data_IF_715599072490
#
_entry.id   IF_715599072490
#
_cell.length_a   1.000
_cell.length_b   1.000
_cell.length_c   1.000
_cell.angle_alpha   90.00
_cell.angle_beta   90.00
_cell.angle_gamma   90.00
#
_symmetry.space_group_name_H-M   'P 1'
#
loop_
_entity.id
_entity.type
_entity.pdbx_description
1 polymer ?
#
# COMPACT_ATOMS: atom_id res chain seq x y z
N UNK A 1 -3.97 -34.61 -6.04
CA UNK A 1 -4.84 -33.84 -7.11
C UNK A 1 -5.92 -32.73 -6.40
N UNK A 2 -6.33 -31.36 -6.39
CA UNK A 2 -7.08 -30.99 -5.74
C UNK A 2 -8.77 -31.16 -6.82
N UNK A 3 -9.12 -30.98 -6.29
CA UNK A 3 -10.58 -30.69 -7.40
C UNK A 3 -10.95 -28.85 -7.23
N UNK A 4 -11.15 -28.89 -7.98
CA UNK A 4 -11.60 -27.21 -9.07
C UNK A 4 -12.63 -27.10 -9.30
N UNK A 5 -13.46 -26.33 -8.46
CA UNK A 5 -14.95 -25.83 -8.87
C UNK A 5 -14.77 -24.99 -9.40
N UNK A 6 -15.68 -24.60 -10.78
CA UNK A 6 -15.21 -23.45 -11.74
C UNK A 6 -16.67 -22.73 -10.85
N UNK A 7 -16.77 -21.79 -10.78
CA UNK A 7 -18.71 -20.94 -10.49
C UNK A 7 -19.25 -21.63 -11.69
N UNK A 8 -20.34 -21.48 -11.68
CA UNK A 8 -21.36 -21.25 -12.82
C UNK A 8 -22.03 -19.99 -13.06
N UNK A 9 -21.73 -19.15 -11.59
CA UNK A 9 -22.16 -17.26 -11.81
C UNK A 9 -21.36 -16.53 -11.78
N UNK A 10 -21.72 -15.29 -12.14
CA UNK A 10 -20.82 -14.35 -12.26
C UNK A 10 -21.10 -13.72 -10.81
N UNK A 11 -19.85 -13.51 -10.32
CA UNK A 11 -19.12 -13.18 -8.62
C UNK A 11 -19.34 -13.87 -7.25
N UNK A 12 -19.19 -15.24 -8.01
CA UNK A 12 -18.53 -16.64 -7.27
C UNK A 12 -17.25 -16.82 -7.59
N UNK A 13 -16.12 -17.04 -6.43
CA UNK A 13 -14.76 -17.66 -6.55
C UNK A 13 -15.06 -19.35 -7.35
N UNK A 14 -13.81 -19.14 -7.67
CA UNK A 14 -13.31 -20.51 -8.16
C UNK A 14 -12.70 -20.98 -6.78
N UNK A 15 -13.62 -22.57 -5.76
CA UNK A 15 -13.00 -23.20 -5.14
C UNK A 15 -12.29 -24.40 -5.62
N UNK A 16 -11.07 -24.43 -4.85
CA UNK A 16 -9.95 -25.76 -4.91
C UNK A 16 -9.98 -25.99 -3.69
N UNK A 17 -11.00 -27.36 -3.67
CA UNK A 17 -11.08 -27.97 -2.43
C UNK A 17 -9.75 -29.44 -2.30
N UNK A 18 -9.42 -30.11 -1.61
CA UNK A 18 -8.46 -31.13 -1.71
C UNK A 18 -9.37 -32.34 -2.15
N UNK A 19 -8.73 -33.09 -3.24
CA UNK A 19 -9.33 -34.13 -3.23
C UNK A 19 -9.84 -35.11 -2.55
N UNK A 20 -10.79 -36.53 -2.75
CA UNK A 20 -11.25 -37.06 -1.78
C UNK A 20 -9.78 -38.05 -1.63
N UNK A 21 -9.31 -38.69 -2.24
CA UNK A 21 -7.83 -39.07 -1.94
C UNK A 21 -7.09 -38.65 -0.65
N UNK A 22 -6.66 -37.35 -1.47
CA UNK A 22 -5.64 -36.42 -0.54
C UNK A 22 -6.46 -36.17 0.86
N UNK A 23 -7.95 -35.87 0.97
CA UNK A 23 -8.26 -35.86 1.83
C UNK A 23 -8.24 -37.27 2.95
N UNK A 24 -8.49 -38.16 2.20
CA UNK A 24 -8.31 -39.32 2.99
C UNK A 24 -6.75 -39.94 3.12
N UNK A 25 -5.86 -39.41 2.81
CA UNK A 25 -4.36 -39.66 3.24
C UNK A 25 -4.52 -38.69 4.02
N UNK A 26 -4.97 -37.57 4.32
CA UNK A 26 -4.56 -36.44 5.40
C UNK A 26 -5.90 -37.20 6.56
N UNK A 27 -6.74 -37.48 6.47
CA UNK A 27 -7.69 -38.09 7.57
C UNK A 27 -6.95 -39.36 8.12
N UNK A 28 -6.13 -39.97 7.22
CA UNK A 28 -5.58 -41.22 7.68
C UNK A 28 -4.27 -41.09 8.68
N UNK A 29 -3.82 -39.87 8.92
CA UNK A 29 -2.57 -39.34 9.74
C UNK A 29 -3.11 -38.91 10.76
N UNK A 30 -4.09 -39.39 11.26
CA UNK A 30 -4.98 -38.83 12.47
C UNK A 30 -4.27 -37.55 13.31
N UNK A 31 -4.42 -36.63 12.30
CA UNK A 31 -4.02 -35.08 12.77
C UNK A 31 -4.71 -34.63 13.86
N UNK A 32 -3.94 -33.99 15.05
CA UNK A 32 -4.78 -33.48 15.70
C UNK A 32 -4.58 -31.89 15.98
N UNK A 33 -5.30 -31.01 16.53
CA UNK A 33 -5.13 -29.45 16.66
C UNK A 33 -3.21 -29.33 17.26
N UNK A 34 -3.29 -30.85 17.89
CA UNK A 34 -1.55 -30.30 18.14
C UNK A 34 -0.65 -30.48 17.61
N UNK A 35 -0.92 -30.79 16.51
CA UNK A 35 0.05 -31.55 15.13
C UNK A 35 0.37 -30.32 14.45
N UNK A 36 -0.43 -29.59 14.26
CA UNK A 36 -0.79 -27.79 13.69
C UNK A 36 -0.12 -27.07 14.11
N UNK A 37 1.09 -26.43 14.16
CA UNK A 37 1.51 -25.32 15.23
C UNK A 37 1.31 -24.05 14.34
N UNK A 38 0.69 -22.88 15.26
CA UNK A 38 1.35 -21.41 14.49
C UNK A 38 2.80 -21.45 14.34
N UNK A 39 2.94 -21.50 13.22
CA UNK A 39 4.61 -21.17 12.59
C UNK A 39 4.81 -19.89 13.22
N UNK A 40 5.84 -19.30 14.87
CA UNK A 40 5.83 -18.30 15.57
C UNK A 40 6.90 -17.55 13.84
N UNK A 41 6.68 -17.61 13.09
CA UNK A 41 8.08 -17.14 11.81
C UNK A 41 7.48 -17.25 10.65
N UNK A 42 5.90 -16.28 10.51
CA UNK A 42 5.95 -15.43 9.53
C UNK A 42 6.76 -14.37 9.78
N UNK A 43 7.64 -13.99 9.46
CA UNK A 43 8.65 -12.87 8.66
C UNK A 43 7.66 -12.12 8.31
N UNK A 44 7.28 -11.32 9.43
CA UNK A 44 6.64 -9.62 8.60
C UNK A 44 6.98 -8.64 8.36
N UNK A 45 8.19 -8.98 7.90
CA UNK A 45 9.24 -8.41 6.55
C UNK A 45 9.29 -9.22 5.31
N UNK A 46 9.34 -9.03 4.17
CA UNK A 46 8.73 -9.49 2.79
C UNK A 46 9.94 -9.18 2.21
N UNK A 47 10.76 -9.43 1.13
CA UNK A 47 11.62 -9.11 -0.23
C UNK A 47 11.14 -9.83 -1.26
N UNK A 48 10.68 -9.12 -2.37
CA UNK A 48 10.31 -9.72 -3.27
C UNK A 48 11.33 -9.18 -4.46
N UNK A 49 11.61 -9.82 -5.76
CA UNK A 49 11.80 -9.69 -6.99
C UNK A 49 10.63 -9.93 -8.06
N UNK A 50 10.85 -9.51 -9.19
CA UNK A 50 10.35 -10.25 -10.62
C UNK A 50 10.92 -11.09 -11.16
N UNK A 51 10.61 -12.35 -11.57
CA UNK A 51 10.87 -13.20 -12.71
C UNK A 51 11.20 -12.84 -14.31
N UNK A 52 11.91 -13.38 -14.73
CA UNK A 52 12.20 -12.94 -16.54
C UNK A 52 10.28 -12.91 -16.30
N UNK A 53 9.70 -13.72 -15.98
CA UNK A 53 8.09 -13.15 -16.73
C UNK A 53 7.49 -12.18 -16.19
N UNK A 54 8.20 -11.62 -15.47
CA UNK A 54 7.08 -10.50 -14.62
C UNK A 54 6.56 -10.60 -12.93
N UNK A 55 6.66 -12.43 -12.77
CA UNK A 55 5.87 -13.24 -11.71
C UNK A 55 6.63 -12.67 -10.36
N UNK A 56 6.30 -12.42 -8.99
CA UNK A 56 6.66 -12.09 -7.92
C UNK A 56 6.70 -13.03 -7.17
N UNK A 57 8.38 -13.15 -6.86
CA UNK A 57 8.90 -13.96 -6.43
C UNK A 57 9.16 -13.87 -4.87
N UNK A 58 9.66 -14.10 -4.05
CA UNK A 58 10.44 -14.15 -2.58
C UNK A 58 11.81 -13.87 -3.13
N UNK A 59 12.35 -12.76 -2.43
CA UNK A 59 14.05 -12.60 -2.12
C UNK A 59 14.45 -12.63 -0.81
N UNK A 60 15.79 -13.14 -0.82
CA UNK A 60 16.39 -13.09 0.60
C UNK A 60 16.70 -11.78 0.99
N UNK A 61 16.12 -11.59 2.56
CA UNK A 61 16.14 -9.99 3.15
C UNK A 61 17.73 -10.22 3.68
N UNK A 62 18.52 -9.19 3.27
CA UNK A 62 19.55 -9.02 4.00
C UNK A 62 19.91 -8.99 5.50
N UNK A 63 21.05 -9.26 6.10
CA UNK A 63 20.95 -9.49 7.53
C UNK A 63 21.41 -7.77 8.41
N UNK A 64 20.62 -6.96 8.41
CA UNK A 64 21.07 -5.88 8.58
C UNK A 64 20.46 -5.40 10.09
N UNK A 65 20.93 -4.10 10.80
CA UNK A 65 20.12 -3.46 11.62
C UNK A 65 18.71 -3.10 11.19
N UNK A 66 18.64 -2.38 10.22
CA UNK A 66 17.59 -2.05 9.50
C UNK A 66 16.22 -3.46 9.23
N UNK A 67 17.04 -4.37 8.86
CA UNK A 67 16.01 -5.76 8.94
C UNK A 67 15.61 -6.15 10.85
N UNK A 68 16.44 -5.77 11.44
CA UNK A 68 16.02 -6.42 12.48
C UNK A 68 15.35 -5.01 13.25
N UNK A 69 15.16 -3.93 12.86
CA UNK A 69 14.47 -3.25 13.41
C UNK A 69 12.93 -3.20 13.25
N UNK A 70 12.76 -3.54 11.43
CA UNK A 70 11.54 -3.37 10.57
C UNK A 70 10.74 -4.39 11.89
N UNK A 71 11.22 -5.43 11.64
CA UNK A 71 11.05 -6.87 12.32
C UNK A 71 10.14 -6.43 14.09
N UNK A 72 10.82 -5.82 14.91
CA UNK A 72 10.51 -5.40 16.06
C UNK A 72 9.19 -3.99 15.96
N UNK A 73 9.56 -3.59 14.40
CA UNK A 73 8.28 -2.54 14.18
C UNK A 73 6.84 -3.59 14.27
N UNK A 74 7.17 -4.47 13.08
CA UNK A 74 6.14 -4.96 12.63
C UNK A 74 5.33 -5.88 14.16
N UNK A 75 6.22 -6.75 14.96
CA UNK A 75 5.63 -7.53 16.21
C UNK A 75 5.21 -6.27 16.64
N UNK A 76 5.85 -4.97 17.21
CA UNK A 76 4.59 -4.21 17.97
C UNK A 76 3.54 -3.91 17.17
N UNK A 77 3.30 -3.76 16.35
CA UNK A 77 1.94 -3.28 15.20
C UNK A 77 1.12 -4.80 15.50
N UNK A 78 1.43 -5.88 14.82
CA UNK A 78 0.61 -6.99 15.23
C UNK A 78 0.66 -7.19 16.10
N UNK A 79 1.03 -7.36 17.41
CA UNK A 79 0.73 -7.71 18.42
C UNK A 79 -0.25 -6.76 18.83
N UNK A 80 -0.21 -5.73 19.00
CA UNK A 80 -1.24 -4.17 19.14
C UNK A 80 -2.75 -4.55 18.28
N UNK A 81 -2.47 -4.81 17.02
CA UNK A 81 -3.84 -5.45 16.80
C UNK A 81 -4.66 -6.70 16.63
N UNK A 82 -3.67 -7.56 17.12
CA UNK A 82 -4.26 -8.46 17.80
C UNK A 82 -4.79 -8.78 19.08
N UNK A 83 -4.45 -7.61 19.66
CA UNK A 83 -5.19 -7.66 21.26
C UNK A 83 -6.47 -6.21 21.30
N UNK A 84 -6.21 -5.58 20.18
CA UNK A 84 -7.28 -4.37 20.09
C UNK A 84 -9.00 -4.73 20.02
N UNK A 85 -9.80 -4.44 20.07
CA UNK A 85 -11.06 -4.06 20.19
C UNK A 85 -11.67 -3.50 18.55
N UNK A 86 -12.04 -5.13 17.56
CA UNK A 86 -11.79 -4.38 16.59
C UNK A 86 -13.40 -5.76 15.51
N UNK A 87 -13.97 -5.01 15.38
CA UNK A 87 -15.56 -5.55 14.80
C UNK A 87 -16.02 -5.95 13.83
N UNK A 88 -16.79 -6.03 13.12
CA UNK A 88 -17.60 -6.10 11.74
C UNK A 88 -18.84 -6.05 11.76
N UNK A 89 -19.89 -5.07 11.50
CA UNK A 89 -21.10 -5.13 11.99
C UNK A 89 -21.90 -5.00 10.40
N UNK A 90 -21.73 -5.63 9.66
CA UNK A 90 -21.96 -5.82 8.36
C UNK A 90 -22.22 -6.92 7.51
N UNK A 91 -23.75 -7.39 7.10
CA UNK A 91 -24.22 -8.67 6.78
C UNK A 91 -23.32 -9.31 6.45
N UNK A 92 -22.17 -9.19 5.50
CA UNK A 92 -21.31 -10.04 4.81
C UNK A 92 -20.06 -10.92 6.03
N UNK A 93 -19.77 -12.17 5.05
CA UNK A 93 -19.50 -12.97 6.35
C UNK A 93 -17.76 -12.77 5.83
N UNK A 94 -17.30 -11.92 7.17
CA UNK A 94 -15.76 -11.25 7.25
C UNK A 94 -14.95 -12.03 8.60
N UNK A 95 -13.88 -12.73 7.87
CA UNK A 95 -12.77 -13.20 9.14
C UNK A 95 -12.71 -12.23 9.99
N UNK A 96 -12.24 -11.49 10.62
CA UNK A 96 -12.15 -10.54 11.94
C UNK A 96 -11.01 -10.92 12.64
N UNK A 97 -10.37 -12.26 12.28
CA UNK A 97 -9.63 -12.73 13.39
C UNK A 97 -7.56 -12.59 12.64
N UNK A 98 -8.19 -12.51 10.89
CA UNK A 98 -7.08 -12.41 10.35
C UNK A 98 -6.63 -10.61 10.33
N UNK A 99 -5.69 -10.07 11.27
CA UNK A 99 -5.43 -9.08 11.40
C UNK A 99 -4.01 -8.61 11.34
N UNK A 100 -2.89 -9.68 10.93
CA UNK A 100 -1.83 -10.00 10.47
C UNK A 100 -1.51 -8.61 9.10
N UNK A 101 -0.30 -7.96 9.63
CA UNK A 101 0.15 -7.38 8.77
C UNK A 101 1.69 -8.07 8.53
N UNK A 102 1.80 -7.64 7.04
CA UNK A 102 3.45 -7.61 6.94
C UNK A 102 4.01 -6.59 6.19
N UNK A 103 5.29 -6.32 6.46
CA UNK A 103 5.62 -5.01 5.31
C UNK A 103 6.38 -5.31 3.99
N UNK A 104 6.05 -5.13 2.22
CA UNK A 104 6.60 -5.85 1.45
C UNK A 104 7.49 -4.60 0.77
N UNK A 105 8.60 -4.99 0.63
CA UNK A 105 10.03 -4.08 0.10
C UNK A 105 10.18 -4.91 -1.01
N UNK A 106 10.70 -4.15 -2.09
CA UNK A 106 10.79 -4.81 -4.03
C UNK A 106 12.49 -4.67 -4.07
N UNK A 107 12.85 -5.56 -4.53
CA UNK A 107 14.16 -5.71 -5.56
C UNK A 107 13.73 -5.55 -6.95
N UNK A 108 13.90 -4.21 -7.50
CA UNK A 108 13.97 -4.04 -8.78
C UNK A 108 14.86 -4.35 -9.56
N UNK A 109 14.71 -5.28 -11.32
CA UNK A 109 16.03 -5.56 -11.92
C UNK A 109 17.25 -4.35 -11.96
N UNK A 110 17.37 -3.06 -11.56
CA UNK A 110 18.26 -1.98 -11.84
C UNK A 110 18.87 -1.97 -10.59
N UNK A 111 18.41 -2.89 -9.60
CA UNK A 111 19.29 -2.69 -8.29
C UNK A 111 20.53 -3.60 -7.81
N UNK A 112 21.35 -3.72 -7.52
CA UNK A 112 22.55 -4.92 -7.91
C UNK A 112 22.25 -5.35 -6.63
N UNK A 113 22.00 -5.06 -5.58
CA UNK A 113 21.94 -5.76 -4.16
C UNK A 113 20.64 -5.82 -3.45
N UNK A 114 20.20 -6.74 -3.09
CA UNK A 114 19.23 -6.94 -1.80
C UNK A 114 19.24 -5.14 -0.99
N UNK A 115 17.86 -4.59 -0.61
CA UNK A 115 17.86 -3.65 -0.07
C UNK A 115 16.62 -3.58 0.82
N UNK A 116 16.10 -2.92 1.62
CA UNK A 116 14.61 -2.87 2.65
C UNK A 116 14.32 -0.83 2.35
N UNK A 117 15.37 -0.57 1.32
CA UNK A 117 14.97 1.30 0.95
C UNK A 117 14.02 1.66 0.09
N UNK A 118 13.47 0.22 -0.73
CA UNK A 118 12.53 0.00 -1.89
C UNK A 118 11.18 -0.76 -1.33
N UNK A 119 10.17 -0.38 -1.81
CA UNK A 119 9.20 -0.23 -1.34
C UNK A 119 8.44 -0.55 0.39
N UNK A 120 8.58 -1.33 0.97
CA UNK A 120 8.06 -1.67 2.48
C UNK A 120 6.37 -0.85 3.00
N UNK A 121 5.78 -0.92 1.60
CA UNK A 121 3.72 -0.90 1.94
C UNK A 121 3.79 -1.86 2.58
N UNK A 122 2.95 -1.69 3.48
CA UNK A 122 1.70 -3.03 4.49
C UNK A 122 1.00 -3.78 3.81
N UNK A 123 0.60 -4.80 4.09
CA UNK A 123 -0.29 -5.60 3.60
C UNK A 123 -0.67 -6.89 4.22
N UNK A 124 -1.86 -6.79 4.30
CA UNK A 124 -2.88 -7.85 5.33
C UNK A 124 -4.06 -7.36 5.79
N UNK A 125 -4.33 -8.02 7.57
CA UNK A 125 -5.62 -7.29 7.33
C UNK A 125 -7.16 -7.71 6.83
N UNK A 126 -7.89 -8.05 7.56
CA UNK A 126 -9.38 -8.02 6.54
C UNK A 126 -9.83 -6.79 5.95
N UNK A 127 -9.19 -6.23 6.60
CA UNK A 127 -9.82 -4.29 6.34
C UNK A 127 -9.65 -4.05 5.02
N UNK A 128 -8.00 -4.46 4.55
CA UNK A 128 -7.49 -4.18 3.25
C UNK A 128 -8.33 -4.13 2.04
N UNK A 129 -9.05 -6.04 2.15
CA UNK A 129 -9.72 -6.40 1.27
C UNK A 129 -10.84 -6.10 1.29
N UNK A 130 -11.31 -5.42 2.53
CA UNK A 130 -13.04 -5.03 2.54
C UNK A 130 -13.17 -3.70 0.69
N UNK A 131 -14.40 -3.67 0.41
CA UNK A 131 -14.72 -2.60 -0.37
C UNK A 131 -14.65 -1.47 0.29
N UNK A 132 -14.48 -0.58 -0.09
CA UNK A 132 -14.79 0.85 0.53
C UNK A 132 -16.22 1.43 1.28
N UNK A 133 -17.32 0.91 0.53
CA UNK A 133 -18.29 0.75 1.01
C UNK A 133 -18.48 0.29 2.58
N UNK A 134 -17.91 -0.89 2.12
CA UNK A 134 -17.72 -2.32 3.56
C UNK A 134 -17.15 -1.79 4.55
N UNK A 135 -16.13 -1.24 4.29
CA UNK A 135 -15.39 -0.31 5.84
C UNK A 135 -15.91 0.13 6.92
N UNK A 136 -17.30 0.82 6.38
CA UNK A 136 -18.00 1.79 7.42
C UNK A 136 -18.48 1.11 8.53
N UNK A 137 -18.78 -0.51 8.04
CA UNK A 137 -19.18 -1.43 9.02
C UNK A 137 -18.16 -1.64 10.07
N UNK A 138 -16.77 -1.54 10.17
CA UNK A 138 -15.82 -1.83 10.90
C UNK A 138 -16.18 -0.92 12.63
N UNK A 139 -15.77 -1.72 13.39
CA UNK A 139 -16.25 -0.91 14.33
C UNK A 139 -14.68 -1.41 15.18
N UNK A 140 -14.08 0.65 15.73
CA UNK A 140 -13.04 -0.37 16.78
C UNK A 140 -13.60 0.53 18.53
N UNK A 141 -12.97 -0.18 19.12
CA UNK A 141 -13.77 0.10 20.47
C UNK A 141 -15.02 0.33 20.41
N UNK A 142 -15.76 -0.37 19.52
CA UNK A 142 -17.54 -0.88 19.68
C UNK A 142 -17.85 0.84 18.60
N UNK A 143 -16.93 1.91 18.62
CA UNK A 143 -17.10 2.99 17.81
C UNK A 143 -17.22 3.11 16.24
N UNK A 144 -17.96 3.96 15.01
CA UNK A 144 -17.64 4.09 13.63
C UNK A 144 -16.35 4.74 13.77
N UNK A 145 -15.76 3.83 12.60
CA UNK A 145 -14.36 4.60 12.20
C UNK A 145 -15.05 5.70 10.84
N UNK A 146 -13.44 6.43 10.47
CA UNK A 146 -13.81 7.56 9.60
C UNK A 146 -11.98 7.16 9.09
N UNK A 147 -11.83 7.58 7.73
CA UNK A 147 -10.78 7.12 6.86
C UNK A 147 -9.80 8.78 6.98
N UNK A 148 -8.80 8.38 7.47
CA UNK A 148 -7.71 9.84 7.08
C UNK A 148 -6.34 9.35 6.32
N UNK A 149 -6.66 10.54 4.93
CA UNK A 149 -6.13 10.00 3.66
C UNK A 149 -4.71 11.03 3.67
N UNK A 150 -4.05 10.89 3.55
CA UNK A 150 -2.90 11.84 2.83
C UNK A 150 -2.80 12.15 1.67
N UNK A 151 -3.05 13.96 1.36
CA UNK A 151 -3.71 14.86 0.34
C UNK A 151 -2.44 14.22 -0.68
N UNK A 152 -2.44 13.78 -1.83
CA UNK A 152 -1.44 13.71 -3.19
C UNK A 152 -0.01 13.00 -2.92
N UNK A 153 0.26 12.03 -1.49
CA UNK A 153 1.25 11.71 -1.20
C UNK A 153 2.33 11.83 -1.88
N UNK A 154 1.99 10.73 -2.51
CA UNK A 154 3.39 10.84 -3.94
C UNK A 154 4.19 11.64 -4.78
N UNK A 155 3.55 12.81 -5.39
CA UNK A 155 4.10 13.85 -5.89
C UNK A 155 4.71 14.48 -4.92
N UNK A 156 4.00 15.00 -3.54
CA UNK A 156 4.89 15.11 -2.32
C UNK A 156 5.93 14.96 -1.80
N UNK A 157 5.82 13.66 -1.87
CA UNK A 157 7.36 12.74 -1.48
C UNK A 157 8.08 13.23 -2.44
N UNK A 158 7.89 12.98 -3.84
CA UNK A 158 8.57 13.73 -5.09
C UNK A 158 9.33 15.11 -5.01
N UNK A 159 9.02 15.79 -4.43
CA UNK A 159 9.10 17.23 -3.64
C UNK A 159 10.11 17.47 -3.06
N UNK A 160 9.64 16.82 -1.54
CA UNK A 160 10.53 16.62 -0.51
C UNK A 160 11.96 15.71 -1.11
N UNK A 161 11.67 14.76 -2.33
CA UNK A 161 13.20 14.13 -2.28
C UNK A 161 14.18 14.80 -3.08
N UNK A 162 13.44 16.03 -3.71
CA UNK A 162 14.86 16.66 -4.38
C UNK A 162 14.53 18.46 -3.48
N UNK A 163 14.30 18.46 -2.31
CA UNK A 163 14.48 19.38 -1.75
C UNK A 163 13.38 20.45 -1.88
N UNK A 164 12.31 20.63 -2.89
CA UNK A 164 11.78 21.56 -3.13
C UNK A 164 9.86 21.28 -3.02
N UNK A 165 9.89 22.68 -2.78
CA UNK A 165 8.33 22.65 -2.46
C UNK A 165 7.06 23.01 -3.26
N UNK A 166 6.03 22.14 -3.55
CA UNK A 166 5.12 22.28 -4.42
C UNK A 166 4.07 23.64 -4.58
N UNK A 167 4.55 24.21 -3.22
CA UNK A 167 3.05 25.40 -2.72
C UNK A 167 2.49 25.53 -2.47
N UNK A 168 1.37 25.90 -1.57
CA UNK A 168 0.65 25.34 -0.74
C UNK A 168 -0.97 24.80 -1.21
N UNK A 169 -1.00 25.74 -2.35
CA UNK A 169 -2.74 25.32 -2.56
C UNK A 169 -2.41 24.99 -3.90
N UNK A 170 -2.44 23.89 -4.78
CA UNK A 170 -2.38 23.16 -5.71
C UNK A 170 -2.45 21.44 -5.81
N UNK A 171 -3.69 21.62 -6.78
CA UNK A 171 -3.38 20.43 -7.17
C UNK A 171 -2.07 19.99 -8.13
N UNK A 172 -1.97 19.12 -7.58
CA UNK A 172 0.16 18.30 -8.07
C UNK A 172 -0.58 17.61 -9.57
N UNK A 173 -1.52 17.18 -9.99
CA UNK A 173 -1.83 15.70 -10.87
C UNK A 173 -2.69 17.30 -12.10
N UNK A 174 -3.07 18.81 -11.60
CA UNK A 174 -3.51 19.30 -12.70
C UNK A 174 -2.08 19.65 -14.07
N UNK A 175 -2.80 19.21 -14.79
CA UNK A 175 -1.87 19.36 -16.56
C UNK A 175 -2.79 20.09 -17.39
N UNK A 176 -2.15 21.43 -16.97
CA UNK A 176 -3.77 22.56 -17.94
C UNK A 176 -2.87 22.52 -18.85
N UNK A 177 -1.84 22.40 -19.51
CA UNK A 177 -1.02 22.47 -21.01
C UNK A 177 -1.63 21.11 -21.49
N UNK A 178 -2.38 20.13 -21.23
CA UNK A 178 -3.47 19.16 -21.75
C UNK A 178 -4.43 19.31 -22.02
N UNK A 179 -4.85 20.32 -22.83
CA UNK A 179 -6.33 20.72 -22.46
C UNK A 179 -7.64 19.75 -22.88
N UNK A 180 -7.24 18.54 -23.56
CA UNK A 180 -7.88 17.15 -22.90
C UNK A 180 -8.85 16.84 -21.86
N UNK A 181 -7.36 16.59 -21.38
CA UNK A 181 -7.17 16.40 -19.74
C UNK A 181 -8.59 16.68 -18.52
N UNK A 182 -9.65 16.26 -18.97
CA UNK A 182 -11.06 16.32 -17.71
C UNK A 182 -10.43 15.75 -16.32
N UNK A 183 -11.85 16.12 -15.69
CA UNK A 183 -11.28 15.53 -14.21
C UNK A 183 -11.79 14.27 -13.94
N UNK A 184 -12.58 13.27 -14.95
CA UNK A 184 -12.51 12.17 -15.31
C UNK A 184 -11.21 11.43 -15.61
N UNK A 185 -10.61 11.89 -16.23
CA UNK A 185 -8.88 11.72 -16.15
C UNK A 185 -7.93 11.19 -15.06
N UNK A 186 -8.29 11.92 -14.25
CA UNK A 186 -7.89 12.36 -13.12
C UNK A 186 -7.00 10.86 -12.65
N UNK A 187 -7.45 9.76 -12.47
CA UNK A 187 -7.26 8.32 -12.02
C UNK A 187 -5.76 8.06 -13.04
N UNK A 188 -6.20 8.45 -14.16
CA UNK A 188 -5.07 7.46 -15.43
C UNK A 188 -3.87 8.65 -15.58
N UNK A 189 -3.98 9.99 -14.76
CA UNK A 189 -2.72 11.37 -14.90
C UNK A 189 -2.17 10.55 -13.56
N UNK A 190 -2.83 10.43 -12.89
CA UNK A 190 -2.34 9.70 -11.32
C UNK A 190 -0.91 8.21 -11.98
N UNK A 191 -1.90 7.50 -12.62
CA UNK A 191 -1.26 6.17 -12.94
C UNK A 191 -0.01 6.41 -14.26
N UNK A 192 -0.06 7.71 -15.10
CA UNK A 192 1.12 7.97 -16.44
C UNK A 192 1.82 8.60 -15.03
N UNK A 193 1.72 9.57 -13.89
CA UNK A 193 2.98 9.99 -13.03
C UNK A 193 3.30 9.04 -12.44
N UNK A 194 2.37 8.24 -12.02
CA UNK A 194 3.76 7.22 -11.47
C UNK A 194 4.38 6.14 -12.10
N UNK A 195 3.70 6.10 -13.51
CA UNK A 195 4.47 4.95 -14.27
C UNK A 195 6.11 5.61 -14.34
N UNK A 196 6.07 7.02 -14.81
CA UNK A 196 7.25 7.91 -14.80
C UNK A 196 8.16 7.55 -13.82
N UNK A 197 7.43 7.52 -12.96
CA UNK A 197 8.76 7.36 -11.21
C UNK A 197 9.05 6.16 -11.20
N UNK A 198 8.31 5.16 -11.29
CA UNK A 198 8.71 3.70 -10.70
C UNK A 198 9.45 2.80 -12.48
N UNK A 199 9.53 3.30 -13.55
CA UNK A 199 10.27 3.19 -14.28
C UNK A 199 11.53 3.70 -14.43
N UNK A 200 12.71 2.44 -15.02
CA UNK A 200 14.09 2.93 -14.81
C UNK A 200 14.22 3.13 -16.40
N UNK A 201 14.75 4.34 -16.91
CA UNK A 201 14.80 4.10 -18.44
C UNK A 201 13.61 4.90 -19.03
N UNK A 202 14.33 4.97 -20.20
CA UNK A 202 13.00 5.36 -21.37
C UNK A 202 12.01 4.83 -21.42
N UNK A 203 10.27 5.65 -21.26
CA UNK A 203 9.44 5.31 -21.74
C UNK A 203 8.80 6.02 -23.25
N UNK A 204 8.64 4.97 -24.21
CA UNK A 204 8.19 5.55 -25.53
C UNK A 204 6.96 5.05 -25.30
N UNK A 205 6.06 4.38 -24.94
CA UNK A 205 4.81 4.17 -25.00
C UNK A 205 3.69 4.09 -23.79
N UNK A 206 2.91 4.16 -23.74
CA UNK A 206 1.95 4.07 -22.36
C UNK A 206 1.49 2.66 -22.31
N UNK A 207 1.51 1.60 -21.27
CA UNK A 207 1.19 0.45 -21.07
C UNK A 207 -0.81 0.77 -21.65
N UNK A 208 -1.08 -0.68 -22.07
CA UNK A 208 -2.66 -0.24 -22.71
C UNK A 208 -3.53 0.10 -21.55
N UNK A 209 -3.54 -0.30 -20.08
CA UNK A 209 -4.29 1.04 -19.48
C UNK A 209 -4.36 2.20 -19.19
N UNK A 210 -3.39 2.67 -19.48
CA UNK A 210 -2.74 4.48 -19.40
C UNK A 210 -2.94 4.75 -20.61
N UNK A 211 -3.16 3.91 -21.85
CA UNK A 211 -3.26 4.96 -23.05
C UNK A 211 -4.75 4.48 -23.45
N UNK A 212 -5.65 4.16 -22.83
CA UNK A 212 -6.99 3.55 -23.40
C UNK A 212 -7.68 4.83 -22.28
N UNK A 213 -7.11 5.34 -20.99
CA UNK A 213 -7.45 5.92 -19.87
C UNK A 213 -7.44 7.69 -20.58
N UNK A 214 -6.67 7.90 -21.27
CA UNK A 214 -5.68 9.05 -21.19
C UNK A 214 -6.59 9.79 -22.84
N UNK A 215 -6.80 10.66 -23.45
CA UNK A 215 -7.15 11.64 -23.94
C UNK A 215 -6.50 10.83 -25.56
N UNK A 216 -6.94 10.88 -26.83
CA UNK A 216 -6.02 10.45 -28.06
C UNK A 216 -5.33 11.77 -27.91
N UNK A 217 -3.71 11.52 -28.50
CA UNK A 217 -2.55 12.44 -28.77
C UNK A 217 -1.76 12.58 -27.17
N UNK A 218 -2.38 11.91 -26.36
CA UNK A 218 -1.76 12.25 -25.04
C UNK A 218 -1.00 11.28 -25.06
N UNK A 219 0.30 11.44 -25.72
CA UNK A 219 1.72 10.56 -25.43
C UNK A 219 2.31 10.50 -24.99
N UNK A 220 3.52 9.81 -24.63
CA UNK A 220 4.24 9.87 -23.27
C UNK A 220 5.25 11.03 -23.54
N UNK A 221 5.62 11.43 -24.83
CA UNK A 221 6.44 12.92 -24.84
C UNK A 221 5.37 13.92 -24.90
N UNK A 222 4.34 13.99 -24.69
CA UNK A 222 3.26 15.47 -24.52
C UNK A 222 3.11 15.11 -23.17
N UNK A 223 2.37 14.20 -22.10
CA UNK A 223 2.55 13.83 -20.97
C UNK A 223 4.09 14.46 -20.19
N UNK A 224 5.32 13.93 -20.34
CA UNK A 224 6.34 14.59 -20.49
C UNK A 224 6.65 16.07 -19.85
N UNK A 225 6.09 16.11 -21.80
CA UNK A 225 6.47 18.16 -21.52
C UNK A 225 5.55 19.25 -20.48
N UNK A 226 4.28 18.55 -20.47
CA UNK A 226 3.52 19.33 -19.70
C UNK A 226 3.85 19.11 -17.89
N UNK A 227 3.85 17.71 -17.25
CA UNK A 227 4.18 17.59 -16.34
C UNK A 227 5.76 18.36 -15.95
N UNK A 228 6.76 18.40 -17.08
CA UNK A 228 8.26 19.35 -16.61
C UNK A 228 7.69 20.83 -16.52
N UNK A 229 6.76 21.23 -17.76
CA UNK A 229 6.26 22.60 -17.67
C UNK A 229 5.72 23.08 -16.10
N UNK A 230 4.74 21.87 -15.71
CA UNK A 230 4.08 22.02 -14.07
C UNK A 230 5.10 22.10 -13.23
N UNK A 231 6.08 20.84 -13.37
CA UNK A 231 7.16 20.57 -12.02
C UNK A 231 8.23 20.26 -12.80
N UNK A 232 9.26 21.75 -13.07
CA UNK A 232 10.85 21.81 -13.42
C UNK A 232 11.57 20.79 -12.78
N UNK A 233 11.47 20.96 -11.10
CA UNK A 233 12.25 20.35 -9.99
C UNK A 233 12.44 19.02 -10.23
N UNK A 234 11.14 18.06 -10.97
CA UNK A 234 11.04 16.60 -10.79
C UNK A 234 11.83 16.42 -12.09
N UNK A 235 12.23 17.03 -12.93
CA UNK A 235 12.91 16.66 -14.47
C UNK A 235 13.96 15.70 -14.17
N UNK A 236 15.05 15.40 -12.96
CA UNK A 236 16.41 14.63 -12.86
C UNK A 236 15.62 13.29 -12.31
N UNK A 237 14.60 13.56 -11.47
CA UNK A 237 13.74 12.07 -10.84
C UNK A 237 13.16 10.81 -11.85
N UNK A 238 12.46 11.28 -13.07
CA UNK A 238 11.53 10.82 -13.95
C UNK A 238 12.08 9.87 -14.85
N UNK A 239 11.35 8.87 -14.78
CA UNK A 239 12.30 7.77 -15.24
C UNK A 239 13.40 6.95 -14.88
N UNK A 240 14.18 7.39 -13.41
CA UNK A 240 14.83 6.79 -12.75
C UNK A 240 14.87 5.41 -12.16
N UNK A 241 12.96 5.42 -11.29
CA UNK A 241 13.06 4.03 -10.86
C UNK A 241 12.42 4.45 -9.13
N UNK A 242 13.08 5.99 -8.98
CA UNK A 242 12.74 6.68 -7.77
C UNK A 242 11.39 6.21 -6.79
N UNK A 243 10.39 6.24 -7.54
CA UNK A 243 8.81 5.33 -7.41
C UNK A 243 9.24 4.66 -5.78
N UNK A 244 10.29 3.56 -6.22
CA UNK A 244 10.39 2.71 -4.94
C UNK A 244 11.01 3.12 -3.42
N UNK A 245 11.76 3.85 -3.74
CA UNK A 245 12.04 4.81 -3.07
C UNK A 245 11.32 5.58 -2.66
N UNK A 246 10.31 6.26 -2.34
CA UNK A 246 9.31 6.55 -2.89
C UNK A 246 8.46 6.56 -1.58
N UNK A 247 8.18 5.34 -1.69
CA UNK A 247 7.10 4.28 -1.42
C UNK A 247 7.77 3.90 -0.13
N UNK A 248 8.97 3.52 -0.06
CA UNK A 248 9.89 3.32 1.15
C UNK A 248 9.47 4.66 2.41
N UNK A 249 9.65 5.52 1.77
CA UNK A 249 9.48 6.95 2.66
C UNK A 249 8.23 7.05 3.08
N UNK A 250 6.90 6.93 2.04
CA UNK A 250 5.70 6.62 2.57
C UNK A 250 5.59 5.51 3.54
N UNK A 251 5.82 4.23 3.65
CA UNK A 251 5.83 3.36 4.45
C UNK A 251 6.74 3.37 5.91
N UNK A 252 7.50 4.50 5.66
CA UNK A 252 7.98 5.23 6.84
C UNK A 252 7.15 6.03 7.68
N UNK A 253 6.42 6.85 6.85
CA UNK A 253 5.81 7.51 7.38
C UNK A 253 4.61 7.12 8.22
N UNK A 254 3.91 5.74 7.32
CA UNK A 254 3.21 4.82 7.81
C UNK A 254 3.53 4.50 9.60
N UNK A 255 4.58 3.74 9.29
CA UNK A 255 5.16 2.73 10.52
C UNK A 255 4.88 4.17 11.68
N UNK A 256 5.78 5.16 11.36
CA UNK A 256 5.90 6.31 12.79
C UNK A 256 4.53 6.69 13.08
N UNK A 257 3.04 7.04 12.10
CA UNK A 257 1.79 6.95 12.85
C UNK A 257 1.35 5.46 13.66
N UNK A 258 1.33 4.77 12.76
CA UNK A 258 1.23 3.49 13.93
C UNK A 258 2.15 3.39 15.29
N UNK A 259 3.41 3.76 15.29
CA UNK A 259 3.46 3.71 16.66
C UNK A 259 3.47 4.75 17.13
N UNK A 260 2.81 5.90 16.67
CA UNK A 260 2.56 6.91 17.78
C UNK A 260 1.35 6.98 18.26
N UNK A 261 0.23 6.41 17.65
CA UNK A 261 -0.87 5.66 17.55
C UNK A 261 -1.13 4.49 18.75
N UNK A 262 -0.05 3.84 18.83
CA UNK A 262 -0.20 2.87 19.62
C UNK A 262 0.48 3.02 20.82
N UNK A 263 1.44 3.76 21.07
CA UNK A 263 2.36 5.05 22.31
C UNK A 263 0.94 5.34 23.15
N UNK A 264 -0.11 5.79 22.45
CA UNK A 264 -1.20 6.68 23.29
C UNK A 264 -2.15 6.07 23.11
N UNK A 265 -2.50 4.33 23.03
CA UNK A 265 -3.40 3.53 23.10
C UNK A 265 -4.80 4.10 21.98
N UNK A 266 -4.09 4.25 20.84
CA UNK A 266 -5.22 4.45 19.65
C UNK A 266 -4.89 3.42 18.93
N UNK A 267 -6.30 2.93 18.70
CA UNK A 267 -6.30 1.72 17.82
C UNK A 267 -6.17 2.33 15.85
N UNK A 268 -5.63 2.11 15.51
CA UNK A 268 -5.88 2.57 14.04
C UNK A 268 -5.16 1.93 12.86
N UNK A 269 -5.80 1.28 11.74
CA UNK A 269 -6.07 0.32 10.80
C UNK A 269 -5.31 0.52 9.44
N UNK A 270 -4.44 0.20 8.97
CA UNK A 270 -3.28 1.04 8.11
C UNK A 270 -3.77 0.74 6.51
N UNK A 271 -4.26 1.62 5.56
CA UNK A 271 -4.66 1.10 4.47
C UNK A 271 -3.46 1.94 3.45
N UNK A 272 -2.43 1.36 2.79
CA UNK A 272 -1.29 2.10 2.04
C UNK A 272 -1.09 3.69 2.73
N UNK A 273 -1.20 4.62 2.25
CA UNK A 273 -0.87 6.06 2.73
C UNK A 273 -2.27 6.47 3.24
N UNK A 274 -3.35 6.02 3.58
CA UNK A 274 -4.72 6.35 4.90
C UNK A 274 -4.67 5.42 6.23
N UNK A 275 -5.03 5.72 6.99
CA UNK A 275 -5.81 5.09 8.36
C UNK A 275 -7.15 5.16 8.20
N UNK A 276 -7.57 3.94 8.97
CA UNK A 276 -9.12 4.14 9.62
C UNK A 276 -8.81 4.22 10.84
N UNK A 277 -9.52 5.11 11.62
CA UNK A 277 -9.29 5.36 13.13
C UNK A 277 -11.08 5.26 13.80
N UNK A 278 -10.93 5.59 14.92
CA UNK A 278 -12.24 5.87 15.70
C UNK A 278 -12.57 7.02 15.28
N UNK A 279 -14.03 7.61 14.96
CA UNK A 279 -14.27 8.55 14.98
C UNK A 279 -14.24 9.95 16.11
N UNK A 280 -13.68 9.78 16.93
CA UNK A 280 -13.40 10.59 18.64
C UNK A 280 -12.09 10.83 18.29
N UNK A 281 -11.36 9.76 17.77
CA UNK A 281 -9.70 9.63 17.95
C UNK A 281 -8.91 10.71 16.75
N UNK A 282 -10.35 11.57 15.32
CA UNK A 282 -10.17 11.71 14.30
C UNK A 282 -8.71 12.84 14.41
N UNK A 283 -9.02 13.71 15.45
CA UNK A 283 -8.46 15.08 15.25
C UNK A 283 -6.67 14.54 15.50
N UNK A 284 -6.68 13.55 16.94
CA UNK A 284 -5.40 13.55 17.50
C UNK A 284 -4.53 12.41 16.39
N UNK A 285 -5.25 11.58 15.64
CA UNK A 285 -5.04 10.81 14.42
C UNK A 285 -4.01 11.58 13.31
N UNK A 286 -4.84 12.70 12.95
CA UNK A 286 -4.73 13.60 12.38
C UNK A 286 -3.58 14.90 12.33
N UNK A 287 -3.26 14.91 13.61
CA UNK A 287 -1.95 15.84 14.09
C UNK A 287 -1.04 14.85 14.11
N UNK A 288 -0.90 13.33 14.71
CA UNK A 288 -0.10 12.51 14.60
C UNK A 288 0.47 12.08 13.17
N UNK A 289 -0.40 11.98 11.94
CA UNK A 289 0.15 11.64 10.64
C UNK A 289 0.51 13.23 9.84
N UNK A 290 0.67 13.99 10.24
CA UNK A 290 0.88 15.37 9.89
C UNK A 290 2.32 15.51 10.20
N UNK A 291 2.67 15.35 11.54
CA UNK A 291 3.66 15.14 12.30
C UNK A 291 5.07 13.78 11.93
N UNK A 292 4.06 13.11 11.64
CA UNK A 292 4.72 11.99 11.06
C UNK A 292 5.35 12.42 9.67
N UNK A 293 4.80 12.40 8.94
CA UNK A 293 5.32 13.52 7.70
C UNK A 293 6.14 14.29 7.67
N UNK A 294 6.13 15.00 8.60
CA UNK A 294 6.95 16.43 8.98
C UNK A 294 8.52 15.87 9.30
N UNK A 295 8.45 14.47 9.97
CA UNK A 295 9.51 14.15 11.16
C UNK A 295 10.02 13.45 9.67
N UNK A 296 9.93 12.52 8.98
CA UNK A 296 10.46 11.28 7.92
C UNK A 296 10.69 12.15 6.39
N UNK A 297 10.32 13.49 6.44
CA UNK A 297 10.23 13.86 5.10
C UNK A 297 10.40 15.47 5.05
N UNK A 298 10.49 15.94 6.40
CA UNK A 298 10.89 17.26 6.41
C UNK A 298 9.99 18.75 6.06
N UNK A 299 8.76 17.79 5.40
CA UNK A 299 7.65 18.50 4.46
C UNK A 299 6.45 18.11 5.45
N UNK A 300 5.12 19.21 5.65
CA UNK A 300 4.10 18.93 5.78
C UNK A 300 3.28 18.25 4.77
N UNK A 301 2.61 17.56 4.81
CA UNK A 301 1.68 16.73 3.57
C UNK A 301 0.22 16.74 4.46
N UNK A 302 -0.96 17.54 3.64
CA UNK A 302 -2.52 17.38 3.91
C UNK A 302 -2.71 16.43 4.23
N UNK A 303 -3.66 16.16 5.33
CA UNK A 303 -4.34 14.95 5.89
C UNK A 303 -6.04 15.74 5.44
N UNK A 304 -6.60 14.71 5.14
CA UNK A 304 -7.88 14.96 4.93
C UNK A 304 -8.57 13.83 5.69
N UNK A 305 -9.65 14.24 6.11
CA UNK A 305 -10.64 13.30 6.79
C UNK A 305 -11.92 12.86 6.24
N UNK A 306 -12.46 11.72 5.82
CA UNK A 306 -13.33 11.08 5.18
C UNK A 306 -14.17 10.49 5.96
N UNK A 307 -15.68 10.64 6.42
CA UNK A 307 -16.55 10.34 7.09
C UNK A 307 -16.67 8.37 6.61
#
# INVERSE_FOLDING_TARGET
MAIVTLPTELHQATTIAPSGGFRGEVLSYAFTMHDFRWSPVIDCIRLNRKDRQGRREAFAIPTTAEAALYREEMAAINGYLASADIAYVGNDPVDTSDRLMARYFNHPPHVPRPSLDLGGRMFGGFWQGLKRGARRHIRINGEPIVELDYGQMFPRLAYAHVQASPGTDVDLYALPQLADIRPEHRSTVKKAFNALMFKAGAMRKWPPEIAEGLPSGCSVKAFRKALLARHPSLADILNTGIGYRLMNRESCIMCRVLMGCIALGITVLPIHDAVLCPASAAFMVQQIMADAARYVVGHTVPVSVKP
#
